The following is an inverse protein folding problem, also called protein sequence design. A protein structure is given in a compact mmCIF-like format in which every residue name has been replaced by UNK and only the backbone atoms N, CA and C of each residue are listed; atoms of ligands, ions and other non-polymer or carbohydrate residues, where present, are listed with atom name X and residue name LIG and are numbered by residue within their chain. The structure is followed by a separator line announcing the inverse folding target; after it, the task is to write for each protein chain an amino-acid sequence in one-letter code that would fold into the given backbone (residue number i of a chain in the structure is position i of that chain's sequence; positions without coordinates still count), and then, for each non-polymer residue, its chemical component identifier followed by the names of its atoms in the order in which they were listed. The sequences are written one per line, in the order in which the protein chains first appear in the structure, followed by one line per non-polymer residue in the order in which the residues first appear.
data_IF_164554187395
#
_entry.id   IF_164554187395
#
_cell.length_a   1.000
_cell.length_b   1.000
_cell.length_c   1.000
_cell.angle_alpha   90.00
_cell.angle_beta   90.00
_cell.angle_gamma   90.00
#
_symmetry.space_group_name_H-M   'P 1'
#
loop_
_entity.id
_entity.type
_entity.pdbx_description
1 polymer ?
#
# COMPACT_ATOMS: atom_id res chain seq x y z
N UNK A 1 18.00 -3.98 -18.23
CA UNK A 1 17.18 -4.28 -17.67
C UNK A 1 16.65 -5.47 -16.66
N UNK A 2 16.56 -4.84 -15.65
CA UNK A 2 16.68 -6.61 -14.14
C UNK A 2 15.68 -7.07 -14.49
N UNK A 3 15.55 -8.60 -15.14
CA UNK A 3 13.92 -9.31 -14.69
C UNK A 3 13.49 -9.62 -13.58
N UNK A 4 12.32 -8.41 -13.75
CA UNK A 4 11.37 -8.31 -12.48
C UNK A 4 10.70 -9.90 -11.58
N UNK A 5 11.13 -10.41 -10.88
CA UNK A 5 10.68 -11.31 -10.39
C UNK A 5 9.10 -11.28 -9.08
N UNK A 6 8.35 -10.97 -10.30
CA UNK A 6 6.90 -10.98 -9.87
C UNK A 6 6.37 -11.98 -8.50
N UNK A 7 6.85 -13.18 -8.77
CA UNK A 7 6.92 -14.13 -7.84
C UNK A 7 7.06 -14.14 -6.59
N UNK A 8 8.35 -13.54 -6.40
CA UNK A 8 9.12 -12.98 -5.45
C UNK A 8 8.40 -11.43 -4.61
N UNK A 9 8.16 -10.72 -5.30
CA UNK A 9 7.58 -9.40 -5.16
C UNK A 9 6.26 -10.22 -4.31
N UNK A 10 5.43 -11.12 -4.89
CA UNK A 10 3.82 -11.51 -4.24
C UNK A 10 4.42 -12.04 -3.17
N UNK A 11 5.00 -13.02 -2.95
CA UNK A 11 5.71 -13.78 -1.71
C UNK A 11 6.13 -12.86 -0.56
N UNK A 12 6.70 -11.74 -0.78
CA UNK A 12 7.36 -11.12 -0.19
C UNK A 12 6.50 -10.23 0.53
N UNK A 13 5.56 -9.41 -0.77
CA UNK A 13 4.09 -8.81 0.29
C UNK A 13 3.27 -9.69 1.04
N UNK A 14 2.78 -11.21 0.56
CA UNK A 14 1.80 -11.82 1.10
C UNK A 14 2.42 -12.19 2.65
N UNK A 15 3.81 -12.22 2.73
CA UNK A 15 4.40 -12.47 4.50
C UNK A 15 4.60 -11.17 4.61
N UNK A 16 4.84 -10.09 4.41
CA UNK A 16 4.71 -9.12 5.35
C UNK A 16 3.40 -8.76 5.58
N UNK A 17 2.15 -8.61 4.73
CA UNK A 17 0.67 -9.00 5.20
C UNK A 17 0.66 -10.00 6.54
N UNK A 18 0.98 -10.81 6.14
CA UNK A 18 0.55 -12.19 7.34
C UNK A 18 1.16 -11.77 8.58
N UNK A 19 2.70 -10.98 8.66
CA UNK A 19 3.72 -10.13 9.50
C UNK A 19 2.27 -9.23 10.75
N UNK A 20 1.94 -8.57 9.56
CA UNK A 20 1.05 -7.33 11.12
C UNK A 20 -0.05 -8.02 11.80
N UNK A 21 0.80 -8.05 13.35
CA UNK A 21 -0.32 -7.68 14.42
C UNK A 21 -1.08 -7.76 14.66
N UNK A 22 -2.13 -8.62 15.05
CA UNK A 22 -3.68 -8.43 14.87
C UNK A 22 -3.97 -6.89 16.04
N UNK A 23 -3.01 -6.28 16.58
CA UNK A 23 -3.41 -5.03 17.15
C UNK A 23 -3.29 -4.09 16.13
N UNK A 24 -2.37 -4.02 14.96
CA UNK A 24 -2.16 -2.88 14.34
C UNK A 24 -3.09 -3.70 13.02
N UNK A 25 -4.14 -4.14 12.62
CA UNK A 25 -5.09 -4.23 11.81
C UNK A 25 -5.85 -3.54 12.03
N UNK A 26 -6.63 -2.50 12.59
CA UNK A 26 -7.94 -1.46 12.88
C UNK A 26 -6.75 -0.26 11.60
N UNK A 27 -5.61 0.01 11.94
CA UNK A 27 -5.20 1.25 11.20
C UNK A 27 -4.29 0.60 9.78
N UNK A 28 -5.23 0.96 8.59
CA UNK A 28 -4.57 0.91 7.46
C UNK A 28 -3.78 2.11 6.74
N UNK A 29 -3.33 3.15 7.31
CA UNK A 29 -2.14 3.60 7.18
C UNK A 29 -0.72 2.90 7.73
N UNK A 30 -0.93 2.88 9.14
CA UNK A 30 -0.27 1.68 9.72
C UNK A 30 0.53 0.56 9.22
N UNK A 31 -0.78 -0.33 8.98
CA UNK A 31 -0.37 -1.61 8.16
C UNK A 31 0.72 -1.25 6.65
N UNK A 32 0.22 0.08 6.23
CA UNK A 32 1.07 0.13 4.58
C UNK A 32 1.44 0.80 4.96
N UNK A 33 2.85 1.37 6.31
CA UNK A 33 3.97 1.60 6.62
C UNK A 33 4.53 0.78 7.02
N UNK A 34 4.07 -0.45 7.48
CA UNK A 34 4.76 -1.54 7.79
C UNK A 34 5.40 -2.29 6.70
N UNK A 35 4.40 -2.53 5.69
CA UNK A 35 4.55 -3.02 4.66
C UNK A 35 5.64 -2.67 3.71
N UNK A 36 5.38 -1.79 4.07
CA UNK A 36 6.85 -0.35 2.94
C UNK A 36 8.42 -0.75 3.32
N UNK A 37 8.22 -0.72 5.36
CA UNK A 37 9.50 -1.42 5.51
C UNK A 37 9.90 -2.11 5.34
N UNK A 38 9.14 -3.54 5.49
CA UNK A 38 9.41 -4.94 5.45
C UNK A 38 9.86 -4.83 3.97
N UNK A 39 9.41 -4.29 2.88
CA UNK A 39 9.91 -4.39 1.92
C UNK A 39 10.89 -3.79 1.43
N UNK A 40 11.41 -2.64 1.80
CA UNK A 40 12.27 -1.83 1.69
C UNK A 40 13.74 -2.71 2.71
N UNK A 41 13.39 -3.05 3.42
CA UNK A 41 14.34 -4.01 4.56
C UNK A 41 14.55 -4.99 4.02
N UNK A 42 14.00 -5.50 3.10
CA UNK A 42 14.26 -6.61 2.06
C UNK A 42 15.50 -7.42 1.53
N UNK A 43 16.34 -8.10 1.85
CA UNK A 43 17.63 -8.26 1.25
C UNK A 43 17.76 -9.20 0.04
N UNK A 44 16.41 -9.60 -0.41
CA UNK A 44 16.32 -10.58 -1.37
C UNK A 44 15.73 -9.80 -2.53
N UNK A 45 15.23 -8.93 -2.37
CA UNK A 45 14.50 -7.81 -3.70
C UNK A 45 15.88 -7.32 -4.00
N UNK A 46 16.01 -6.76 -5.06
CA UNK A 46 17.00 -5.34 -5.96
C UNK A 46 16.15 -4.22 -5.77
N UNK A 47 16.77 -3.10 -6.08
CA UNK A 47 16.51 -2.15 -6.18
C UNK A 47 14.92 -1.83 -6.99
N UNK A 48 15.03 -2.54 -8.17
CA UNK A 48 14.03 -2.05 -9.08
C UNK A 48 12.65 -3.25 -8.75
N UNK A 49 12.83 -4.93 -8.39
CA UNK A 49 11.62 -5.23 -7.34
C UNK A 49 11.10 -4.85 -6.28
N UNK A 50 12.19 -3.52 -5.74
CA UNK A 50 11.47 -3.23 -4.19
C UNK A 50 10.45 -2.01 -4.17
N UNK A 51 11.11 -1.21 -5.85
CA UNK A 51 10.11 -0.38 -6.35
C UNK A 51 8.92 -0.70 -7.30
N UNK A 52 8.79 -1.65 -7.50
CA UNK A 52 7.47 -2.64 -8.57
C UNK A 52 6.85 -2.96 -7.42
N UNK A 53 7.32 -3.81 -5.98
CA UNK A 53 6.38 -3.94 -5.08
C UNK A 53 5.81 -2.60 -4.52
N UNK A 54 6.25 -2.13 -3.90
CA UNK A 54 5.83 -0.87 -3.56
C UNK A 54 4.83 0.08 -4.44
N UNK A 55 5.18 -0.09 -5.76
CA UNK A 55 3.98 0.49 -6.76
C UNK A 55 2.98 -0.32 -6.88
N UNK A 56 3.20 -1.67 -6.73
CA UNK A 56 2.04 -2.52 -6.76
C UNK A 56 1.28 -2.67 -5.50
N UNK A 57 1.87 -2.34 -4.27
CA UNK A 57 1.28 -2.29 -2.47
C UNK A 57 0.43 -1.00 -2.87
N UNK A 58 1.02 0.32 -3.13
CA UNK A 58 0.47 1.78 -3.66
C UNK A 58 -0.90 1.92 -3.68
N UNK A 59 -1.09 0.56 -5.03
CA UNK A 59 -2.43 1.03 -5.85
C UNK A 59 -3.44 0.30 -4.84
N UNK A 60 -3.02 -0.80 -4.52
CA UNK A 60 -3.56 -1.66 -3.77
C UNK A 60 -4.45 -1.07 -2.33
N UNK A 61 -2.96 -0.13 -1.81
CA UNK A 61 -3.64 0.48 -0.54
C UNK A 61 -4.49 1.56 -0.72
N UNK A 62 -4.45 2.50 -1.83
CA UNK A 62 -5.50 3.56 -2.68
C UNK A 62 -6.81 2.93 -2.80
N UNK A 63 -7.15 1.68 -3.30
CA UNK A 63 -8.12 1.01 -3.19
C UNK A 63 -9.02 0.56 -1.87
N UNK A 64 -8.42 0.55 -1.03
CA UNK A 64 -8.57 0.26 0.03
C UNK A 64 -9.06 0.94 1.07
N UNK A 65 -7.90 2.41 0.97
CA UNK A 65 -8.91 3.62 1.64
C UNK A 65 -10.24 4.17 1.09
N UNK A 66 -10.21 4.36 0.18
CA UNK A 66 -11.40 4.02 -1.17
C UNK A 66 -13.02 3.31 0.22
N UNK A 67 -12.68 1.91 -0.20
CA UNK A 67 -13.14 1.07 0.23
C UNK A 67 -13.82 1.28 1.91
N UNK A 68 -12.62 1.46 2.16
CA UNK A 68 -12.67 2.31 4.16
C UNK A 68 -13.46 3.35 4.40
N UNK A 69 -13.36 4.33 3.28
CA UNK A 69 -14.23 5.81 3.47
C UNK A 69 -12.82 6.27 4.49
N UNK A 70 -11.62 5.83 4.22
CA UNK A 70 -10.64 6.94 5.00
C UNK A 70 -9.81 7.70 4.37
N UNK A 71 -9.15 8.69 4.81
CA UNK A 71 -8.49 9.99 3.96
C UNK A 71 -8.91 11.28 4.14
N UNK A 72 -8.22 12.22 3.76
CA UNK A 72 -8.63 14.07 3.84
C UNK A 72 -9.72 13.96 3.12
N UNK A 73 -11.22 14.51 3.82
CA UNK A 73 -11.95 15.39 3.27
C UNK A 73 -12.00 16.44 2.85
N UNK A 74 -12.95 16.63 1.45
CA UNK A 74 -12.89 17.76 0.73
C UNK A 74 -13.75 18.08 0.39
N UNK A 75 -14.38 19.49 0.82
CA UNK A 75 -15.80 19.59 -0.09
C UNK A 75 -15.61 19.47 -1.64
N UNK A 76 -15.85 18.81 -1.80
CA UNK A 76 -16.01 18.80 -3.82
C UNK A 76 -16.63 19.80 -4.68
N UNK A 77 -16.32 20.80 -5.21
CA UNK A 77 -16.57 21.45 -6.01
C UNK A 77 -18.09 21.21 -6.89
N UNK A 78 -18.08 20.32 -7.55
CA UNK A 78 -18.74 19.75 -8.14
C UNK A 78 -20.41 19.04 -7.85
N UNK A 79 -20.14 18.68 -6.77
CA UNK A 79 -21.64 18.18 -5.96
C UNK A 79 -21.51 18.62 -4.43
N UNK A 80 -20.75 20.19 -3.93
CA UNK A 80 -21.04 20.12 -2.95
C UNK A 80 -21.20 19.66 -1.62
N UNK A 81 -20.35 18.53 -1.55
CA UNK A 81 -20.52 17.41 -0.40
C UNK A 81 -19.34 17.11 -0.25
N UNK A 82 -18.72 16.87 1.49
CA UNK A 82 -17.48 16.21 1.63
C UNK A 82 -17.09 14.98 0.70
N UNK A 83 -16.54 15.19 0.32
CA UNK A 83 -16.18 13.56 -0.95
C UNK A 83 -14.63 13.59 0.22
N UNK A 84 -14.06 11.99 -0.13
CA UNK A 84 -12.67 11.82 -0.57
C UNK A 84 -11.67 12.89 -1.28
N UNK A 85 -11.13 13.39 -0.72
CA UNK A 85 -9.38 13.81 -1.71
C UNK A 85 -8.65 13.03 -2.78
N UNK A 86 -9.44 12.03 -3.18
CA UNK A 86 -8.56 11.73 -4.56
C UNK A 86 -7.77 11.92 -5.40
N UNK A 87 -6.74 12.39 -4.76
CA UNK A 87 -5.69 13.10 -5.58
C UNK A 87 -5.68 12.05 -7.47
N UNK A 88 -6.35 12.87 -8.11
CA UNK A 88 -6.28 12.00 -9.53
C UNK A 88 -4.47 12.33 -10.44
#
# INVERSE_FOLDING_TARGET
MSTIRRGLICATLSKAVTSIDSKNRENIHKQFEFIKQTVLADKILTNDEKTEAIRLFNKNYDRDKIRRNEGTRRICENCNKKCLATSY
#
